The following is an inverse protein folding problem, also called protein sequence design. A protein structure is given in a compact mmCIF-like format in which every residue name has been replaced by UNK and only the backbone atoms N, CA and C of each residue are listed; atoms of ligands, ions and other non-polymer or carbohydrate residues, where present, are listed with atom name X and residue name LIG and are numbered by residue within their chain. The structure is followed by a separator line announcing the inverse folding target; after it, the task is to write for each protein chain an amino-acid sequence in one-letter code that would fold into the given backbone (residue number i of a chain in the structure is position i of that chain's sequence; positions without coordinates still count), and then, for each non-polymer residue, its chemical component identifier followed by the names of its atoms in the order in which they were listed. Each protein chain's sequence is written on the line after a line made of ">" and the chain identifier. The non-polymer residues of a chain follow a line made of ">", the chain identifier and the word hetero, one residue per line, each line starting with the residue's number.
data_IF_327590222741
#
_entry.id   IF_327590222741
#
_cell.length_a   1.000
_cell.length_b   1.000
_cell.length_c   1.000
_cell.angle_alpha   90.00
_cell.angle_beta   90.00
_cell.angle_gamma   90.00
#
_symmetry.space_group_name_H-M   'P 1'
#
loop_
_entity.id
_entity.type
_entity.pdbx_description
1 polymer ?
#
# COMPACT_ATOMS: atom_id res chain seq x y z
N UNK A 1 1.56 -45.58 29.52
CA UNK A 1 3.07 -45.87 30.78
C UNK A 1 2.52 -45.80 32.15
N UNK A 2 2.36 -47.01 32.74
CA UNK A 2 2.59 -47.58 34.26
C UNK A 2 4.18 -47.04 34.48
N UNK A 3 4.04 -45.90 35.81
CA UNK A 3 5.12 -45.86 36.49
C UNK A 3 6.09 -46.94 36.90
N UNK A 4 7.25 -46.82 37.24
CA UNK A 4 8.16 -47.78 37.60
C UNK A 4 8.25 -47.42 38.75
N UNK A 5 7.37 -48.07 39.53
CA UNK A 5 7.49 -47.78 41.47
C UNK A 5 8.30 -48.86 42.21
N UNK A 6 9.45 -48.11 42.33
CA UNK A 6 10.72 -48.25 43.20
C UNK A 6 10.37 -48.57 44.87
N UNK A 7 9.85 -49.37 45.63
CA UNK A 7 9.90 -49.50 46.85
C UNK A 7 11.65 -49.70 47.65
N UNK A 8 11.63 -48.48 48.58
CA UNK A 8 12.58 -48.45 49.54
C UNK A 8 12.95 -49.60 50.49
N UNK A 9 13.62 -50.02 51.11
CA UNK A 9 13.83 -50.71 52.77
C UNK A 9 13.42 -50.69 53.27
N UNK A 10 12.77 -49.76 53.67
CA UNK A 10 11.21 -49.26 54.94
C UNK A 10 10.01 -49.58 54.28
N UNK A 11 9.71 -49.71 53.37
CA UNK A 11 8.57 -49.76 52.83
C UNK A 11 7.75 -48.18 52.18
N UNK A 12 8.27 -47.17 51.94
CA UNK A 12 8.49 -46.09 51.47
C UNK A 12 7.91 -46.40 49.83
N UNK A 13 6.99 -46.06 49.16
CA UNK A 13 6.38 -46.08 47.95
C UNK A 13 7.48 -44.58 47.29
N UNK A 14 8.48 -44.52 46.63
CA UNK A 14 8.96 -43.16 46.04
C UNK A 14 8.31 -43.33 44.54
N UNK A 15 7.47 -42.60 44.77
CA UNK A 15 7.18 -42.07 42.88
C UNK A 15 8.24 -41.62 42.54
N UNK A 16 9.15 -42.14 41.50
CA UNK A 16 10.17 -42.11 40.41
C UNK A 16 9.76 -40.59 39.25
N UNK A 17 9.05 -40.21 39.07
CA UNK A 17 8.87 -39.27 38.27
C UNK A 17 8.82 -37.94 38.86
N UNK A 18 9.16 -37.35 39.77
CA UNK A 18 9.25 -35.44 39.96
C UNK A 18 10.69 -35.36 39.06
N UNK A 19 11.31 -35.99 39.99
CA UNK A 19 12.97 -36.07 39.98
C UNK A 19 13.56 -36.04 38.34
N UNK A 20 12.66 -36.75 37.62
CA UNK A 20 13.01 -37.21 36.25
C UNK A 20 13.06 -36.06 35.33
N UNK A 21 11.08 -35.18 35.48
CA UNK A 21 10.84 -34.15 34.72
C UNK A 21 11.74 -32.86 35.12
N UNK A 22 12.61 -32.73 36.23
CA UNK A 22 13.22 -31.88 36.43
C UNK A 22 14.61 -31.35 35.67
N UNK A 23 14.99 -32.66 35.94
CA UNK A 23 16.40 -33.24 35.59
C UNK A 23 16.46 -32.90 33.70
N UNK A 24 15.35 -33.32 32.88
CA UNK A 24 14.69 -33.19 31.46
C UNK A 24 14.45 -31.58 31.35
N UNK A 25 14.37 -30.69 31.82
CA UNK A 25 14.00 -29.35 32.04
C UNK A 25 15.19 -28.51 32.17
N UNK A 26 15.96 -29.19 32.50
CA UNK A 26 17.67 -28.65 32.97
C UNK A 26 18.06 -28.55 32.17
N UNK A 27 18.42 -29.88 31.71
CA UNK A 27 19.07 -29.69 30.41
C UNK A 27 18.50 -29.39 29.40
N UNK A 28 17.33 -29.25 29.16
CA UNK A 28 16.99 -28.56 27.56
C UNK A 28 17.05 -27.05 27.65
N UNK A 29 17.14 -25.65 29.03
CA UNK A 29 17.22 -25.18 28.99
C UNK A 29 19.08 -24.60 29.33
N UNK A 30 19.64 -25.42 29.44
CA UNK A 30 21.19 -25.60 29.03
C UNK A 30 21.53 -25.70 27.67
N UNK A 31 21.13 -26.78 27.33
CA UNK A 31 21.17 -26.74 25.66
C UNK A 31 20.64 -25.20 24.64
N UNK A 32 19.77 -24.97 24.89
CA UNK A 32 18.91 -23.40 24.26
C UNK A 32 19.92 -22.29 24.36
N UNK A 33 20.50 -22.18 26.09
CA UNK A 33 21.06 -21.65 26.29
C UNK A 33 22.62 -21.25 25.65
N UNK A 34 23.15 -22.87 25.70
CA UNK A 34 24.43 -22.92 24.68
C UNK A 34 24.16 -22.39 23.56
N UNK A 35 23.24 -22.74 22.47
CA UNK A 35 22.85 -22.41 21.19
C UNK A 35 23.52 -20.85 21.16
N UNK A 36 22.55 -20.42 22.01
CA UNK A 36 21.75 -18.78 21.94
C UNK A 36 23.50 -18.11 22.29
N UNK A 37 24.35 -18.42 23.04
CA UNK A 37 25.13 -17.97 23.55
C UNK A 37 26.31 -18.27 22.51
N UNK A 38 26.40 -19.45 21.42
CA UNK A 38 27.19 -19.72 20.56
C UNK A 38 27.10 -19.23 19.24
N UNK A 39 25.95 -18.58 19.15
CA UNK A 39 25.36 -17.65 17.86
C UNK A 39 25.70 -16.05 18.00
N UNK A 40 25.39 -15.98 19.22
CA UNK A 40 25.90 -14.50 19.47
C UNK A 40 27.40 -14.39 19.72
N UNK A 41 28.17 -15.55 19.90
CA UNK A 41 29.73 -15.64 20.25
C UNK A 41 29.43 -15.46 18.73
N UNK A 42 29.47 -16.12 17.49
CA UNK A 42 29.73 -16.18 16.41
C UNK A 42 29.43 -14.99 15.40
N UNK A 43 28.51 -14.17 15.72
CA UNK A 43 28.04 -13.05 14.87
C UNK A 43 29.25 -11.50 15.97
N UNK A 44 29.14 -11.63 17.08
CA UNK A 44 30.11 -10.87 17.21
C UNK A 44 31.78 -11.25 17.07
N UNK A 45 32.10 -12.55 16.60
CA UNK A 45 33.44 -12.34 15.99
C UNK A 45 33.91 -12.64 14.57
N UNK A 46 32.72 -12.24 14.15
CA UNK A 46 32.84 -12.00 12.69
C UNK A 46 31.15 -10.98 12.03
N UNK A 47 31.36 -10.06 12.24
CA UNK A 47 30.94 -8.98 12.55
C UNK A 47 30.50 -8.33 11.18
N UNK A 48 29.39 -7.03 10.64
CA UNK A 48 29.36 -7.39 9.41
C UNK A 48 29.49 -5.88 9.01
N UNK A 49 29.80 -6.24 7.68
CA UNK A 49 30.30 -4.81 7.43
C UNK A 49 28.93 -4.01 6.48
N UNK A 50 28.67 -2.82 6.56
CA UNK A 50 27.46 -2.18 6.23
C UNK A 50 27.80 -1.63 4.65
N UNK A 51 29.09 -1.35 4.42
CA UNK A 51 28.86 -1.10 3.03
C UNK A 51 29.06 -2.28 2.34
N UNK A 52 29.40 -3.12 2.40
CA UNK A 52 29.10 -4.50 1.67
C UNK A 52 27.94 -5.06 1.30
N UNK A 53 26.82 -5.49 2.86
CA UNK A 53 25.57 -5.38 2.17
C UNK A 53 25.30 -4.47 2.13
N UNK A 54 25.03 -3.39 1.85
CA UNK A 54 24.63 -2.22 1.07
C UNK A 54 24.44 -2.36 -0.58
N UNK A 55 25.76 -2.73 -0.93
CA UNK A 55 26.27 -3.00 -2.30
C UNK A 55 26.05 -4.60 -2.69
N UNK A 56 25.73 -5.53 -1.52
CA UNK A 56 25.12 -7.00 -2.56
C UNK A 56 24.09 -6.76 -2.39
N UNK A 57 22.98 -6.41 -1.49
CA UNK A 57 21.79 -5.82 -1.75
C UNK A 57 21.30 -5.34 -3.04
N UNK A 58 21.44 -4.07 -3.31
CA UNK A 58 21.43 -3.56 -4.37
C UNK A 58 21.99 -4.47 -5.59
N UNK A 59 23.32 -5.15 -5.77
CA UNK A 59 23.54 -5.73 -7.62
C UNK A 59 22.61 -6.93 -7.38
N UNK A 60 21.89 -7.41 -6.21
CA UNK A 60 21.07 -8.92 -6.31
C UNK A 60 19.64 -8.48 -6.30
N UNK A 61 18.91 -7.06 -6.10
CA UNK A 61 18.29 -6.40 -6.23
C UNK A 61 17.80 -5.87 -7.79
N UNK A 62 18.82 -5.85 -8.50
CA UNK A 62 18.95 -5.02 -9.78
C UNK A 62 19.50 -6.24 -10.50
N UNK A 63 19.45 -7.83 -10.67
CA UNK A 63 20.43 -8.19 -11.68
C UNK A 63 19.98 -8.11 -13.09
N UNK A 64 18.74 -8.06 -12.95
CA UNK A 64 17.63 -8.02 -13.86
C UNK A 64 16.22 -7.33 -13.71
N UNK A 65 15.68 -7.05 -15.09
CA UNK A 65 14.72 -6.31 -15.00
C UNK A 65 13.50 -7.15 -14.02
N UNK A 66 13.13 -8.51 -14.47
CA UNK A 66 11.91 -9.50 -13.94
C UNK A 66 12.46 -9.66 -12.26
N UNK A 67 13.44 -9.96 -11.79
CA UNK A 67 14.17 -9.36 -10.48
C UNK A 67 14.19 -8.05 -9.78
N UNK A 68 13.80 -6.88 -10.60
CA UNK A 68 13.52 -5.77 -10.03
C UNK A 68 12.63 -5.61 -9.72
N UNK A 69 11.77 -6.22 -10.29
CA UNK A 69 9.99 -6.20 -10.29
C UNK A 69 9.46 -6.59 -9.07
N UNK A 70 10.14 -8.21 -9.02
CA UNK A 70 9.66 -8.97 -7.79
C UNK A 70 10.38 -8.14 -6.56
N UNK A 71 11.25 -6.83 -6.21
CA UNK A 71 11.04 -6.07 -5.39
C UNK A 71 10.34 -5.47 -4.86
N UNK A 72 9.49 -4.95 -5.60
CA UNK A 72 8.47 -4.12 -5.06
C UNK A 72 6.90 -4.42 -5.02
N UNK A 73 6.13 -3.55 -4.20
CA UNK A 73 5.15 -4.04 -3.59
C UNK A 73 3.88 -2.55 -3.77
N UNK A 74 2.86 -2.63 -4.14
CA UNK A 74 2.29 -1.63 -4.50
C UNK A 74 0.83 -2.25 -4.49
N UNK A 75 0.00 -1.78 -3.21
CA UNK A 75 -1.52 -1.58 -3.46
C UNK A 75 -2.56 -0.31 -2.77
N UNK A 76 -3.46 -0.11 -4.30
CA UNK A 76 -4.31 0.94 -3.86
C UNK A 76 -5.47 0.35 -3.16
N UNK A 77 -5.70 0.81 -2.34
CA UNK A 77 -6.80 0.85 -1.13
C UNK A 77 -7.93 1.60 -1.81
N UNK A 78 -8.82 1.52 -2.71
CA UNK A 78 -10.09 2.42 -2.82
C UNK A 78 -10.83 2.46 -1.56
N UNK A 79 -10.68 3.66 -1.16
CA UNK A 79 -11.50 4.50 0.08
C UNK A 79 -12.95 4.67 -0.33
N UNK A 80 -13.78 4.19 0.34
CA UNK A 80 -15.45 3.92 -0.20
C UNK A 80 -15.68 5.58 -0.30
N UNK A 81 -15.94 6.35 -1.08
CA UNK A 81 -16.00 7.56 -1.31
C UNK A 81 -17.08 7.77 -0.61
N UNK A 82 -16.98 8.89 0.61
CA UNK A 82 -17.55 9.70 1.42
C UNK A 82 -18.69 10.53 0.37
N UNK A 83 -19.70 10.22 -0.01
CA UNK A 83 -20.88 10.60 -0.62
C UNK A 83 -20.28 11.37 -1.78
N UNK A 84 -20.95 11.37 -2.67
CA UNK A 84 -20.51 11.58 -4.55
C UNK A 84 -20.68 13.12 -4.35
N UNK A 85 -20.62 14.00 -3.36
CA UNK A 85 -20.12 15.57 -3.02
C UNK A 85 -19.37 15.64 -2.71
N UNK A 86 -18.36 14.99 -2.15
CA UNK A 86 -17.13 15.15 -1.70
C UNK A 86 -15.84 15.17 -2.44
N UNK A 87 -15.64 16.75 -2.33
CA UNK A 87 -14.21 16.76 -3.12
C UNK A 87 -13.29 15.76 -3.22
N UNK A 88 -12.81 15.13 -3.97
CA UNK A 88 -11.94 13.82 -4.03
C UNK A 88 -10.70 14.39 -3.82
N UNK A 89 -9.76 14.16 -2.43
CA UNK A 89 -8.68 15.14 -2.30
C UNK A 89 -7.79 13.73 -2.69
N UNK A 90 -6.76 13.76 -3.95
CA UNK A 90 -6.21 13.55 -4.29
C UNK A 90 -5.38 12.21 -3.98
N UNK A 91 -5.09 12.65 -1.96
CA UNK A 91 -4.75 11.93 -1.43
C UNK A 91 -4.92 10.61 -1.35
N UNK A 92 -6.59 10.20 -1.61
CA UNK A 92 -7.06 9.14 -0.83
C UNK A 92 -6.82 7.76 -2.06
N UNK A 93 -6.75 8.18 -2.68
CA UNK A 93 -6.41 6.91 -3.63
C UNK A 93 -4.51 6.73 -3.85
N UNK A 94 -3.76 7.01 -2.98
CA UNK A 94 -2.09 7.07 -2.85
C UNK A 94 -2.23 5.42 -3.09
N UNK A 95 -1.30 4.98 -4.19
CA UNK A 95 -0.50 3.56 -3.92
C UNK A 95 0.13 3.72 -2.53
N UNK A 96 -0.37 2.64 -1.87
CA UNK A 96 0.65 1.79 -0.74
C UNK A 96 1.82 1.10 -1.67
N UNK A 97 3.21 1.86 -1.58
CA UNK A 97 4.18 1.57 -2.37
C UNK A 97 5.11 1.12 -1.10
N UNK A 98 6.41 -0.11 -1.35
CA UNK A 98 7.46 -0.31 -0.60
C UNK A 98 7.60 -1.33 -1.25
N UNK A 99 8.88 -1.90 -0.16
CA UNK A 99 9.67 -3.06 -0.61
C UNK A 99 8.79 -4.08 -0.72
N UNK A 100 8.93 -5.38 -1.25
CA UNK A 100 8.49 -6.24 -1.24
C UNK A 100 8.94 -7.51 -0.02
N UNK A 101 8.46 -8.19 -0.18
CA UNK A 101 8.94 -9.60 1.09
C UNK A 101 9.97 -9.87 0.45
N UNK A 102 10.37 -10.12 -1.34
CA UNK A 102 11.01 -10.41 -1.45
C UNK A 102 13.10 -10.16 -1.22
N UNK A 103 12.43 -8.52 -1.48
CA UNK A 103 13.81 -7.18 -1.02
C UNK A 103 13.57 -7.62 0.53
N UNK A 104 12.92 -7.73 1.04
CA UNK A 104 13.04 -8.31 2.60
C UNK A 104 14.31 -9.20 3.05
N UNK A 105 14.07 -10.66 2.26
CA UNK A 105 14.45 -11.48 2.37
C UNK A 105 16.08 -11.16 2.25
N UNK A 106 16.38 -10.55 1.02
CA UNK A 106 17.52 -10.25 0.22
C UNK A 106 18.16 -9.79 1.16
N UNK A 107 17.65 -8.45 1.61
CA UNK A 107 18.23 -7.53 2.89
C UNK A 107 18.76 -7.99 4.12
N UNK A 108 17.54 -9.47 4.82
CA UNK A 108 17.57 -10.43 5.77
C UNK A 108 19.44 -11.21 5.49
N UNK A 109 19.35 -11.92 3.91
CA UNK A 109 19.99 -13.04 3.72
C UNK A 109 21.92 -12.05 3.96
N UNK A 110 21.39 -10.70 3.12
CA UNK A 110 22.96 -9.53 3.25
C UNK A 110 23.69 -9.61 4.58
N UNK A 111 22.43 -9.23 5.48
CA UNK A 111 22.03 -8.52 6.54
C UNK A 111 23.23 -9.27 7.53
N UNK A 112 23.26 -10.47 7.52
CA UNK A 112 23.76 -11.54 7.96
C UNK A 112 23.61 -11.33 9.44
N UNK A 113 24.06 -12.70 10.30
CA UNK A 113 24.15 -12.32 11.75
C UNK A 113 22.86 -12.14 12.62
N UNK A 114 21.65 -12.77 11.87
CA UNK A 114 20.03 -12.63 12.38
C UNK A 114 19.64 -13.72 11.93
N UNK A 115 18.28 -13.87 12.91
CA UNK A 115 17.29 -15.35 12.61
C UNK A 115 15.93 -14.19 12.31
N UNK A 116 15.15 -15.04 11.52
CA UNK A 116 14.01 -14.58 10.82
C UNK A 116 12.87 -15.81 11.52
N UNK A 117 12.28 -15.57 11.87
CA UNK A 117 10.81 -16.61 12.01
C UNK A 117 9.57 -16.19 11.83
N UNK A 118 8.56 -16.81 11.05
CA UNK A 118 7.22 -16.53 10.80
C UNK A 118 6.24 -17.44 10.88
N UNK A 119 5.20 -17.27 11.23
CA UNK A 119 4.29 -18.82 11.72
C UNK A 119 2.85 -17.98 11.83
N UNK A 120 1.88 -18.80 11.35
CA UNK A 120 0.39 -19.11 11.91
C UNK A 120 0.20 -18.68 12.95
N UNK A 121 -0.08 -18.12 13.78
CA UNK A 121 -0.40 -18.11 14.98
C UNK A 121 -1.60 -18.58 15.71
N UNK A 122 -2.83 -17.85 14.74
CA UNK A 122 -4.22 -18.32 15.17
C UNK A 122 -5.02 -18.24 13.63
N UNK A 123 -5.85 -19.27 13.88
CA UNK A 123 -7.23 -19.28 12.61
C UNK A 123 -8.15 -19.49 13.21
N UNK A 124 -9.01 -18.23 13.47
CA UNK A 124 -10.23 -18.40 13.81
C UNK A 124 -11.60 -18.54 13.15
N UNK A 125 -12.12 -19.65 12.93
CA UNK A 125 -13.21 -19.88 11.84
C UNK A 125 -14.32 -19.15 11.93
N UNK A 126 -15.20 -19.14 13.65
CA UNK A 126 -16.18 -18.41 14.13
C UNK A 126 -15.43 -16.71 13.79
N UNK A 127 -14.85 -15.96 13.82
CA UNK A 127 -14.73 -14.68 13.47
C UNK A 127 -13.74 -14.46 12.10
N UNK A 128 -13.98 -15.79 11.69
CA UNK A 128 -13.27 -15.86 10.31
C UNK A 128 -12.16 -14.47 9.42
N UNK A 129 -11.00 -15.14 10.87
CA UNK A 129 -9.82 -14.32 10.75
C UNK A 129 -8.34 -15.14 10.70
N UNK A 130 -7.41 -15.18 10.07
CA UNK A 130 -6.27 -15.58 10.60
C UNK A 130 -5.50 -14.83 11.36
N UNK A 131 -4.61 -14.88 11.74
CA UNK A 131 -3.43 -14.36 12.50
C UNK A 131 -2.20 -15.03 12.22
N UNK A 132 -0.98 -14.29 11.98
CA UNK A 132 0.30 -14.28 11.55
C UNK A 132 1.34 -13.44 12.00
N UNK A 133 2.61 -14.22 12.57
CA UNK A 133 3.19 -12.88 13.66
C UNK A 133 4.95 -13.26 12.69
N UNK A 134 5.80 -12.67 12.73
CA UNK A 134 7.01 -12.73 12.12
C UNK A 134 7.35 -12.08 12.92
N UNK A 135 9.04 -12.69 12.89
CA UNK A 135 10.05 -12.02 14.10
C UNK A 135 11.09 -11.97 13.38
N UNK A 136 11.84 -11.01 13.48
CA UNK A 136 13.21 -10.44 13.39
C UNK A 136 14.06 -10.13 14.57
N UNK A 137 15.01 -11.16 14.49
CA UNK A 137 16.13 -10.83 15.81
C UNK A 137 17.74 -11.04 15.07
N UNK A 138 18.46 -10.03 15.34
CA UNK A 138 19.52 -9.10 15.12
C UNK A 138 20.96 -9.83 16.44
N UNK A 139 21.48 -11.06 16.16
CA UNK A 139 22.63 -11.53 17.04
C UNK A 139 23.89 -10.93 17.28
N UNK A 140 23.83 -9.84 16.87
CA UNK A 140 24.81 -8.95 17.05
C UNK A 140 24.72 -7.43 17.46
N UNK A 141 23.50 -6.80 17.25
CA UNK A 141 23.37 -5.90 18.73
C UNK A 141 22.10 -6.33 19.38
N UNK A 142 21.53 -7.82 19.37
CA UNK A 142 20.25 -7.68 20.58
C UNK A 142 19.41 -7.12 19.92
N UNK A 143 19.05 -6.71 18.79
CA UNK A 143 17.78 -5.99 18.51
C UNK A 143 16.63 -6.64 17.48
N UNK A 144 15.41 -6.60 18.37
CA UNK A 144 14.44 -7.55 17.75
C UNK A 144 13.29 -6.65 17.35
N UNK A 145 12.49 -7.32 16.49
CA UNK A 145 10.98 -6.71 16.07
C UNK A 145 10.45 -8.17 15.36
N UNK A 146 8.80 -7.22 15.88
CA UNK A 146 8.02 -8.41 15.70
C UNK A 146 7.11 -7.71 15.36
N UNK A 147 6.21 -8.21 13.88
CA UNK A 147 4.55 -7.98 13.38
C UNK A 147 4.08 -8.74 13.47
N UNK A 148 2.60 -8.60 13.82
CA UNK A 148 1.53 -9.32 14.00
C UNK A 148 0.61 -8.81 12.82
N UNK A 149 -0.32 -9.78 11.96
CA UNK A 149 -0.93 -9.49 10.88
C UNK A 149 -2.15 -10.36 10.96
N UNK A 150 -3.31 -9.91 11.12
CA UNK A 150 -4.53 -10.09 10.96
C UNK A 150 -4.87 -10.52 9.34
N UNK A 151 -5.50 -11.41 8.83
CA UNK A 151 -6.61 -11.29 7.62
C UNK A 151 -7.87 -11.87 7.57
N UNK A 152 -8.93 -11.38 7.36
CA UNK A 152 -9.96 -11.99 6.71
C UNK A 152 -10.13 -12.60 6.33
N UNK A 153 -10.79 -14.28 6.54
CA UNK A 153 -10.79 -15.27 6.03
C UNK A 153 -12.45 -15.62 5.38
N UNK A 154 -12.80 -14.15 5.43
CA UNK A 154 -14.41 -14.40 4.37
C UNK A 154 -14.60 -13.95 2.91
N UNK A 155 -15.50 -14.69 2.44
CA UNK A 155 -15.83 -13.92 0.72
C UNK A 155 -16.35 -12.35 1.17
N UNK A 156 -16.73 -11.82 0.00
CA UNK A 156 -17.12 -10.57 -0.07
C UNK A 156 -19.20 -11.02 0.81
N UNK A 157 -19.56 -11.65 0.57
CA UNK A 157 -20.68 -12.09 1.17
C UNK A 157 -21.19 -12.53 2.78
N UNK A 158 -19.95 -12.72 3.44
CA UNK A 158 -19.43 -12.95 4.40
C UNK A 158 -19.20 -14.49 5.21
N UNK A 159 -19.28 -15.29 3.99
CA UNK A 159 -19.41 -16.91 4.44
C UNK A 159 -17.62 -17.39 4.56
N UNK A 160 -17.05 -17.68 4.91
CA UNK A 160 -15.95 -18.29 5.21
C UNK A 160 -15.17 -18.82 4.27
N UNK A 161 -14.09 -18.80 3.71
CA UNK A 161 -12.97 -19.23 2.79
C UNK A 161 -13.46 -21.13 2.80
N UNK A 162 -13.28 -21.67 1.84
CA UNK A 162 -12.68 -23.26 1.64
C UNK A 162 -11.29 -23.08 2.58
N UNK A 163 -10.92 -24.40 2.55
CA UNK A 163 -9.62 -24.94 3.64
C UNK A 163 -8.67 -24.20 2.59
N UNK A 164 -8.22 -24.64 1.37
CA UNK A 164 -7.12 -24.14 0.44
C UNK A 164 -6.93 -22.67 0.71
N UNK A 165 -8.11 -22.05 0.46
CA UNK A 165 -8.57 -20.57 0.64
C UNK A 165 -7.64 -19.82 2.15
N UNK A 166 -8.12 -20.61 3.08
CA UNK A 166 -7.68 -20.25 4.46
C UNK A 166 -6.14 -20.17 4.45
N UNK A 167 -5.73 -21.34 4.06
CA UNK A 167 -4.31 -22.48 3.71
C UNK A 167 -3.34 -20.91 3.20
N UNK A 168 -3.90 -20.57 1.64
CA UNK A 168 -3.17 -19.60 1.04
C UNK A 168 -3.47 -17.90 1.89
N UNK A 169 -4.40 -17.89 2.34
CA UNK A 169 -4.42 -16.51 3.74
C UNK A 169 -3.63 -16.71 4.02
N UNK A 170 -3.39 -17.78 4.86
CA UNK A 170 -2.57 -17.70 5.81
C UNK A 170 -1.03 -17.52 5.35
N UNK A 171 -0.69 -18.34 4.68
CA UNK A 171 0.42 -18.12 3.89
C UNK A 171 1.15 -16.74 3.84
N UNK A 172 0.38 -16.11 2.87
CA UNK A 172 -0.08 -14.58 2.75
C UNK A 172 0.15 -13.23 3.96
N UNK A 173 -0.64 -13.68 4.89
CA UNK A 173 -0.63 -13.09 6.39
C UNK A 173 0.96 -13.43 6.81
N UNK A 174 1.70 -14.84 6.76
CA UNK A 174 2.86 -15.10 7.63
C UNK A 174 4.06 -14.32 6.34
N UNK A 175 3.89 -13.98 5.06
CA UNK A 175 5.04 -13.36 4.23
C UNK A 175 4.72 -11.92 4.43
N UNK A 176 3.62 -11.14 4.62
CA UNK A 176 3.48 -9.41 5.19
C UNK A 176 3.96 -9.51 6.35
N UNK A 177 3.98 -10.38 7.56
CA UNK A 177 4.16 -10.48 8.72
C UNK A 177 5.88 -10.52 8.97
N UNK A 178 6.56 -11.60 7.90
CA UNK A 178 7.50 -11.94 7.83
C UNK A 178 8.61 -10.44 7.19
N UNK A 179 7.87 -10.35 6.10
CA UNK A 179 8.36 -8.67 5.56
C UNK A 179 8.85 -7.56 6.48
N UNK A 180 7.40 -7.07 6.91
CA UNK A 180 6.79 -6.44 7.91
C UNK A 180 7.86 -6.03 9.54
N UNK A 181 8.15 -7.83 10.18
CA UNK A 181 9.17 -7.98 11.12
C UNK A 181 10.85 -7.50 10.61
N UNK A 182 10.96 -7.82 9.32
CA UNK A 182 12.77 -7.75 8.88
C UNK A 182 12.93 -6.21 8.55
N UNK A 183 12.19 -5.60 7.89
CA UNK A 183 11.93 -4.31 7.26
C UNK A 183 11.94 -3.20 9.01
N UNK A 184 11.55 -3.50 9.73
CA UNK A 184 11.22 -3.01 10.99
C UNK A 184 12.69 -3.34 11.30
N UNK A 185 13.07 -4.58 11.46
CA UNK A 185 14.14 -4.59 12.08
C UNK A 185 15.77 -4.30 11.47
N UNK A 186 15.71 -3.75 10.20
CA UNK A 186 17.02 -3.54 9.13
C UNK A 186 16.72 -2.01 9.26
N UNK A 187 17.63 -1.29 10.01
CA UNK A 187 17.45 0.54 8.98
C UNK A 187 17.40 0.44 7.65
N UNK A 188 16.30 1.77 7.48
CA UNK A 188 15.83 1.54 6.45
C UNK A 188 16.63 2.11 4.84
N UNK A 189 18.07 3.16 5.91
CA UNK A 189 19.40 3.32 4.98
C UNK A 189 19.52 2.28 4.09
N UNK A 190 20.03 1.01 4.67
CA UNK A 190 20.58 -0.34 4.19
C UNK A 190 20.13 -0.60 2.64
N UNK A 191 18.66 -0.84 2.93
CA UNK A 191 17.58 -1.48 1.41
C UNK A 191 17.35 -0.11 0.74
N UNK A 192 17.54 0.76 0.88
CA UNK A 192 16.44 1.84 0.77
C UNK A 192 16.80 2.09 -0.83
N UNK A 193 18.37 2.08 -1.34
CA UNK A 193 19.00 2.61 -2.17
C UNK A 193 18.95 1.50 -3.52
N UNK A 194 18.46 0.17 -2.82
CA UNK A 194 18.40 -0.72 -3.49
C UNK A 194 17.01 -1.20 -3.73
N UNK A 195 15.54 -0.40 -3.02
CA UNK A 195 14.32 -0.28 -3.53
C UNK A 195 14.39 0.97 -4.93
N UNK A 196 15.02 1.63 -4.71
CA UNK A 196 14.78 2.84 -5.48
C UNK A 196 15.43 2.74 -7.05
N UNK A 197 16.70 1.66 -6.62
CA UNK A 197 17.19 1.14 -8.29
C UNK A 197 16.45 -0.15 -8.73
N UNK A 198 15.91 -0.59 -8.35
CA UNK A 198 14.80 -1.45 -8.48
C UNK A 198 13.87 -0.87 -9.06
N UNK A 199 13.25 0.17 -8.78
CA UNK A 199 11.89 0.78 -9.19
C UNK A 199 12.00 1.71 -10.09
N UNK A 200 13.16 2.87 -10.18
CA UNK A 200 14.17 2.78 -11.38
C UNK A 200 13.92 2.20 -13.05
N UNK A 201 14.43 0.88 -12.56
CA UNK A 201 14.66 -0.15 -13.57
C UNK A 201 13.29 -0.83 -14.42
N UNK A 202 12.36 -0.78 -13.73
CA UNK A 202 11.26 -1.35 -13.97
C UNK A 202 10.45 -0.27 -14.01
N UNK A 203 10.27 1.33 -13.89
CA UNK A 203 9.92 2.33 -14.41
C UNK A 203 10.47 2.52 -16.38
N UNK A 204 11.62 1.82 -16.06
CA UNK A 204 12.28 2.24 -17.69
C UNK A 204 12.75 3.29 -17.94
N UNK A 205 12.34 3.86 -19.21
CA UNK A 205 12.52 5.15 -20.02
C UNK A 205 11.72 5.87 -20.77
N UNK A 206 11.70 6.65 -21.17
CA UNK A 206 10.60 7.55 -21.71
C UNK A 206 10.45 6.63 -23.12
N UNK A 207 11.82 6.38 -23.41
CA UNK A 207 11.42 5.60 -24.92
C UNK A 207 10.85 4.06 -25.31
N UNK A 208 11.01 3.58 -24.13
CA UNK A 208 9.94 2.12 -23.81
C UNK A 208 8.80 2.34 -23.11
N UNK A 209 8.47 3.78 -22.75
CA UNK A 209 6.95 4.04 -22.43
C UNK A 209 5.90 3.43 -22.91
N UNK A 210 5.60 3.20 -24.34
CA UNK A 210 4.16 3.29 -25.11
C UNK A 210 4.48 1.27 -24.93
N UNK A 211 5.74 1.03 -25.17
CA UNK A 211 5.36 -0.71 -24.99
C UNK A 211 5.30 -1.17 -23.95
N UNK A 212 5.76 -0.59 -22.19
CA UNK A 212 5.46 -1.03 -21.35
C UNK A 212 3.83 -0.93 -20.83
N UNK A 213 3.30 0.57 -21.34
CA UNK A 213 1.56 0.52 -20.92
C UNK A 213 1.02 -0.66 -21.45
N UNK A 214 1.37 -1.02 -22.93
CA UNK A 214 0.77 -2.55 -23.54
C UNK A 214 1.06 -3.25 -22.88
N UNK A 215 2.10 -3.62 -22.23
CA UNK A 215 2.98 -4.73 -21.74
C UNK A 215 2.08 -4.70 -20.16
N UNK A 216 1.66 -3.64 -19.59
CA UNK A 216 1.39 -3.64 -18.12
C UNK A 216 -0.34 -3.77 -18.48
N UNK A 217 -0.87 -3.36 -19.20
CA UNK A 217 -2.26 -3.27 -19.51
C UNK A 217 -2.96 -4.91 -19.81
N UNK A 218 -2.15 -5.35 -20.68
CA UNK A 218 -2.31 -6.98 -20.98
C UNK A 218 -1.77 -7.79 -19.87
N UNK A 219 -0.73 -7.56 -18.79
CA UNK A 219 -0.60 -8.48 -17.95
C UNK A 219 -1.96 -8.34 -17.13
N UNK A 220 -2.79 -7.64 -16.61
CA UNK A 220 -3.73 -7.62 -15.97
C UNK A 220 -4.82 -8.21 -16.23
N UNK A 221 -4.85 -8.51 -17.82
CA UNK A 221 -5.85 -8.68 -18.28
C UNK A 221 -6.15 -10.38 -18.44
N UNK A 222 -4.80 -11.15 -17.65
CA UNK A 222 -4.82 -12.55 -17.32
C UNK A 222 -5.87 -12.62 -15.83
N UNK A 223 -5.83 -11.33 -15.34
CA UNK A 223 -6.21 -11.28 -13.93
C UNK A 223 -7.79 -10.98 -13.81
N UNK A 224 -8.62 -10.62 -15.72
CA UNK A 224 -9.27 -10.30 -15.87
C UNK A 224 -10.31 -8.47 -15.29
N UNK A 225 -8.76 -8.17 -15.49
CA UNK A 225 -8.94 -6.53 -15.36
C UNK A 225 -9.36 -6.09 -16.34
N UNK A 226 -9.74 -5.05 -16.34
CA UNK A 226 -10.32 -4.36 -17.86
C UNK A 226 -9.36 -3.27 -17.81
N UNK A 227 -8.69 -2.62 -18.41
CA UNK A 227 -7.90 -0.89 -18.38
C UNK A 227 -8.76 0.27 -18.09
N UNK A 228 -10.49 0.22 -18.13
CA UNK A 228 -10.86 1.44 -17.49
C UNK A 228 -10.53 1.05 -15.65
N UNK A 229 -10.71 -0.19 -15.27
CA UNK A 229 -10.20 -0.20 -13.92
C UNK A 229 -8.92 0.52 -13.51
N UNK A 230 -7.87 -0.17 -14.03
CA UNK A 230 -6.30 0.42 -14.09
C UNK A 230 -6.51 1.76 -14.24
N UNK A 231 -7.01 2.59 -15.11
CA UNK A 231 -6.96 3.91 -15.10
C UNK A 231 -7.61 5.07 -13.93
N UNK A 232 -9.06 4.01 -13.12
CA UNK A 232 -9.72 4.61 -12.11
C UNK A 232 -8.58 4.77 -11.09
N UNK A 233 -8.07 3.52 -10.85
CA UNK A 233 -6.89 2.66 -9.49
C UNK A 233 -5.98 4.12 -9.75
N UNK A 234 -5.38 4.59 -10.95
CA UNK A 234 -4.17 5.14 -11.20
C UNK A 234 -4.53 6.53 -10.91
N UNK A 235 -5.92 7.01 -11.67
CA UNK A 235 -6.47 8.72 -11.26
C UNK A 235 -6.10 9.24 -12.61
N UNK A 236 -6.08 8.13 -13.70
CA UNK A 236 -5.75 8.69 -15.05
C UNK A 236 -6.85 8.75 -15.51
N UNK A 237 -7.39 9.64 -16.96
CA UNK A 237 -8.47 9.70 -17.66
C UNK A 237 -8.30 8.48 -19.21
N UNK A 238 -6.79 7.75 -19.26
CA UNK A 238 -6.43 7.51 -20.25
C UNK A 238 -5.06 6.38 -20.40
N UNK A 239 -4.78 5.59 -21.26
CA UNK A 239 -3.37 5.38 -21.04
C UNK A 239 -2.16 6.32 -21.57
N UNK A 240 -2.44 7.33 -22.31
CA UNK A 240 -1.35 8.11 -22.75
C UNK A 240 -1.12 9.30 -21.51
N UNK A 241 -1.98 8.81 -20.24
CA UNK A 241 -1.68 10.06 -19.12
C UNK A 241 -0.66 9.06 -18.24
N UNK A 242 -0.81 7.64 -18.38
CA UNK A 242 0.54 6.76 -17.58
C UNK A 242 1.68 6.77 -17.75
N UNK A 243 1.99 8.02 -16.72
CA UNK A 243 3.78 8.17 -16.90
C UNK A 243 4.60 6.62 -16.79
N UNK A 244 5.52 6.93 -16.80
CA UNK A 244 6.95 6.21 -16.43
C UNK A 244 7.26 5.62 -14.41
N UNK A 245 6.56 6.38 -13.64
CA UNK A 245 6.20 5.86 -12.44
C UNK A 245 5.20 4.96 -12.04
N UNK A 246 3.87 5.03 -12.74
CA UNK A 246 2.60 4.62 -13.08
C UNK A 246 2.76 3.37 -13.22
N UNK A 247 4.50 3.68 -14.32
CA UNK A 247 4.99 1.74 -15.03
C UNK A 247 5.45 1.14 -13.35
N UNK A 248 6.21 1.05 -13.09
CA UNK A 248 6.96 0.80 -11.41
C UNK A 248 5.35 0.79 -10.73
N UNK A 249 4.48 1.15 -10.39
CA UNK A 249 3.75 1.05 -9.57
C UNK A 249 2.77 0.07 -10.39
N UNK A 250 2.48 -0.02 -11.50
CA UNK A 250 1.53 -1.21 -12.20
C UNK A 250 1.87 -2.81 -11.60
N UNK A 251 3.32 -2.44 -12.87
CA UNK A 251 4.51 -3.98 -11.89
C UNK A 251 4.36 -4.15 -10.56
N UNK A 252 4.23 -3.16 -9.72
CA UNK A 252 4.42 -3.60 -7.95
C UNK A 252 2.80 -4.07 -8.12
N UNK A 253 1.80 -3.59 -8.54
CA UNK A 253 0.84 -3.99 -7.95
C UNK A 253 0.56 -5.52 -8.70
N UNK A 254 0.60 -5.58 -9.91
CA UNK A 254 0.89 -7.24 -10.97
C UNK A 254 1.68 -8.41 -9.65
N UNK A 255 2.60 -8.02 -9.34
CA UNK A 255 3.92 -8.87 -8.50
C UNK A 255 3.32 -8.91 -7.58
N UNK A 256 2.34 -7.54 -6.13
CA UNK A 256 1.06 -8.41 -5.40
C UNK A 256 0.35 -9.48 -5.88
N UNK A 257 -0.57 -8.76 -6.74
CA UNK A 257 -1.50 -10.09 -7.09
C UNK A 257 -0.33 -11.14 -7.78
N UNK A 258 0.72 -11.40 -8.38
CA UNK A 258 0.82 -12.81 -8.41
C UNK A 258 1.08 -13.45 -7.57
N UNK A 259 1.96 -12.70 -6.31
CA UNK A 259 2.27 -13.12 -5.20
C UNK A 259 1.50 -14.16 -4.30
N UNK A 260 0.12 -13.60 -4.17
CA UNK A 260 -1.45 -13.51 -3.60
C UNK A 260 -1.17 -12.80 -2.62
N UNK A 261 -0.41 -11.78 -2.38
CA UNK A 261 -0.01 -10.94 -1.16
C UNK A 261 -1.71 -9.94 -1.13
N UNK A 262 -2.59 -9.49 -2.29
CA UNK A 262 -3.64 -9.26 -2.20
C UNK A 262 -4.54 -9.82 -3.21
N UNK A 263 -5.80 -9.28 -3.11
CA UNK A 263 -6.82 -9.77 -4.10
C UNK A 263 -7.29 -8.82 -5.30
N UNK A 264 -7.89 -9.30 -6.44
CA UNK A 264 -8.13 -8.33 -7.63
C UNK A 264 -9.17 -7.14 -7.00
N UNK A 265 -10.27 -7.70 -6.04
CA UNK A 265 -11.10 -7.11 -5.59
C UNK A 265 -10.49 -6.06 -4.19
N UNK A 266 -9.43 -6.26 -3.67
CA UNK A 266 -9.15 -5.36 -2.85
C UNK A 266 -8.42 -4.33 -3.58
N UNK A 267 -7.75 -4.77 -4.92
CA UNK A 267 -7.16 -3.40 -5.77
C UNK A 267 -7.64 -2.94 -6.20
N UNK A 268 -8.37 -3.52 -7.05
CA UNK A 268 -9.61 -2.57 -7.82
C UNK A 268 -10.67 -2.04 -7.64
N UNK A 269 -11.33 -2.66 -6.01
CA UNK A 269 -12.40 -2.50 -6.01
C UNK A 269 -13.76 -3.57 -6.24
N UNK A 270 -14.95 -3.87 -6.48
CA UNK A 270 -15.87 -4.19 -6.92
C UNK A 270 -15.93 -3.71 -8.33
N UNK A 271 -16.50 -4.54 -9.45
CA UNK A 271 -16.92 -3.82 -10.64
C UNK A 271 -18.05 -3.35 -10.06
N UNK A 272 -18.47 -1.90 -10.64
CA UNK A 272 -19.81 -1.77 -10.30
C UNK A 272 -20.09 -2.77 -11.52
N UNK A 273 -22.03 -3.02 -11.16
CA UNK A 273 -22.60 -3.69 -12.17
C UNK A 273 -22.71 -2.21 -13.24
N UNK A 274 -22.58 -2.60 -14.19
CA UNK A 274 -22.80 -1.65 -15.58
C UNK A 274 -24.45 -1.88 -15.79
N UNK A 275 -24.59 -0.81 -15.07
CA UNK A 275 -26.33 -0.41 -14.88
C UNK A 275 -26.40 0.59 -16.14
N UNK A 276 -25.66 -0.10 -17.53
CA UNK A 276 -27.11 0.42 -18.66
C UNK A 276 -28.20 0.57 -18.82
N UNK A 277 -29.10 1.71 -18.06
CA UNK A 277 -30.37 1.56 -18.10
C UNK A 277 -30.90 0.90 -19.37
N UNK A 278 -31.12 -0.16 -19.82
CA UNK A 278 -32.05 -0.66 -20.87
C UNK A 278 -33.24 -0.07 -20.49
N UNK A 279 -33.69 1.45 -21.53
CA UNK A 279 -35.09 1.58 -21.22
C UNK A 279 -35.82 0.57 -21.65
N UNK A 280 -36.50 0.77 -20.33
CA UNK A 280 -38.02 -0.29 -20.19
C UNK A 280 -38.72 0.24 -21.09
N UNK A 281 -39.03 -0.95 -22.46
CA UNK A 281 -39.78 -1.07 -23.56
C UNK A 281 -41.03 -1.14 -23.38
N UNK A 282 -41.76 -0.85 -22.46
CA UNK A 282 -43.31 -0.90 -21.63
C UNK A 282 -43.71 0.02 -21.45
N UNK A 283 -43.58 1.11 -21.88
CA UNK A 283 -44.18 2.72 -21.38
C UNK A 283 -45.68 2.42 -22.30
N UNK A 284 -46.74 1.74 -21.65
CA UNK A 284 -48.00 1.86 -22.74
C UNK A 284 -48.52 2.97 -22.40
N UNK A 285 -48.52 3.89 -23.02
CA UNK A 285 -49.66 5.23 -23.37
C UNK A 285 -49.60 5.10 -24.82
N UNK A 286 -50.15 4.74 -25.71
CA UNK A 286 -51.33 5.19 -26.28
C UNK A 286 -52.52 3.72 -27.54
N UNK A 287 -53.28 3.55 -27.80
CA UNK A 287 -53.98 2.32 -28.45
C UNK A 287 -53.89 2.41 -29.83
N UNK A 288 -53.69 0.86 -30.08
CA UNK A 288 -54.31 -0.28 -30.86
C UNK A 288 -54.76 0.53 -31.79
N UNK A 289 -53.67 0.23 -33.20
CA UNK A 289 -54.75 -0.42 -34.82
C UNK A 289 -53.68 -1.65 -34.59
N UNK A 290 -54.61 -3.16 -34.71
CA UNK A 290 -53.77 -4.09 -35.00
C UNK A 290 -54.31 -4.50 -36.91
N UNK A 291 -53.45 -5.10 -37.93
CA UNK A 291 -53.01 -6.07 -38.73
C UNK A 291 -51.78 -6.90 -38.65
N UNK A 292 -51.71 -7.81 -38.18
CA UNK A 292 -51.44 -9.07 -38.88
C UNK A 292 -50.41 -9.08 -40.21
N UNK A 293 -50.04 -10.50 -40.07
CA UNK A 293 -49.99 -11.95 -39.68
C UNK A 293 -48.55 -12.62 -39.79
N UNK A 294 -48.40 -13.46 -38.82
CA UNK A 294 -47.76 -15.20 -39.16
C UNK A 294 -45.97 -14.92 -39.68
N UNK A 295 -45.60 -15.41 -38.71
CA UNK A 295 -44.96 -16.77 -39.01
C UNK A 295 -43.49 -17.02 -38.00
N UNK A 296 -43.62 -18.17 -36.78
CA UNK A 296 -42.70 -18.22 -36.08
C UNK A 296 -41.68 -19.48 -36.62
N UNK A 297 -40.39 -19.57 -35.98
CA UNK A 297 -39.30 -20.26 -35.88
C UNK A 297 -38.59 -20.75 -36.88
N UNK A 298 -37.40 -21.41 -36.86
CA UNK A 298 -36.59 -22.59 -35.83
C UNK A 298 -35.42 -22.03 -35.75
N UNK A 299 -34.38 -22.34 -34.62
CA UNK A 299 -33.31 -22.02 -35.08
C UNK A 299 -32.37 -23.84 -36.04
N UNK A 300 -31.21 -22.93 -36.88
CA UNK A 300 -29.73 -23.93 -36.37
C UNK A 300 -28.68 -23.55 -36.81
N UNK A 301 -27.79 -23.44 -36.29
CA UNK A 301 -26.30 -22.74 -36.93
C UNK A 301 -25.64 -23.37 -38.30
N UNK A 302 -24.88 -23.13 -38.68
CA UNK A 302 -23.17 -23.20 -38.60
C UNK A 302 -22.67 -23.02 -39.92
N UNK A 303 -21.43 -22.65 -39.80
CA UNK A 303 -20.24 -22.26 -41.18
C UNK A 303 -20.22 -21.40 -41.60
N UNK A 304 -19.44 -20.87 -42.56
CA UNK A 304 -18.09 -20.78 -42.56
C UNK A 304 -17.80 -19.91 -43.78
N UNK A 305 -16.23 -18.91 -43.22
CA UNK A 305 -15.27 -18.68 -44.40
C UNK A 305 -15.13 -17.92 -45.75
N UNK A 306 -15.51 -16.90 -45.58
CA UNK A 306 -14.22 -15.82 -46.36
C UNK A 306 -14.17 -15.38 -47.66
N UNK A 307 -14.07 -14.12 -47.77
CA UNK A 307 -12.97 -13.70 -49.00
C UNK A 307 -14.08 -12.69 -49.78
N UNK A 308 -13.49 -11.66 -49.90
CA UNK A 308 -13.88 -10.70 -51.31
C UNK A 308 -13.77 -9.47 -50.78
N UNK A 309 -12.51 -8.42 -51.72
CA UNK A 309 -12.21 -7.23 -51.42
C UNK A 309 -13.33 -6.11 -52.29
N UNK A 310 -13.06 -4.87 -52.30
CA UNK A 310 -13.12 -3.77 -52.87
C UNK A 310 -13.22 -2.77 -52.40
N UNK A 311 -12.48 -2.01 -51.51
CA UNK A 311 -12.07 0.17 -52.74
C UNK A 311 -13.73 0.14 -52.80
N UNK A 312 -13.09 2.02 -52.85
CA UNK A 312 -13.66 3.26 -53.22
C UNK A 312 -14.07 4.02 -52.52
N UNK A 313 -13.27 5.12 -51.86
CA UNK A 313 -13.37 6.83 -51.79
C UNK A 313 -13.97 7.79 -51.17
N UNK A 314 -13.52 8.49 -50.75
CA UNK A 314 -14.07 10.06 -51.06
C UNK A 314 -14.57 10.59 -49.65
N UNK A 315 -13.83 11.42 -48.94
CA UNK A 315 -14.10 12.76 -47.90
C UNK A 315 -14.39 13.64 -49.30
N UNK A 316 -14.63 15.07 -48.85
CA UNK A 316 -14.55 15.73 -47.52
C UNK A 316 -16.27 16.44 -47.35
N UNK A 317 -16.05 17.34 -45.89
CA UNK A 317 -15.95 18.54 -45.58
C UNK A 317 -16.24 19.01 -43.74
N UNK A 318 -15.82 19.05 -43.22
CA UNK A 318 -16.06 20.92 -42.92
C UNK A 318 -17.53 21.67 -42.46
N UNK A 319 -17.44 22.58 -41.15
CA UNK A 319 -16.44 23.20 -40.49
C UNK A 319 -18.03 23.78 -39.85
N UNK A 320 -17.05 24.09 -38.54
CA UNK A 320 -17.51 25.65 -37.71
C UNK A 320 -18.23 25.15 -36.35
N UNK A 321 -17.84 26.09 -35.11
CA UNK A 321 -17.04 27.30 -35.50
C UNK A 321 -17.31 27.90 -34.09
N UNK A 322 -15.98 28.50 -32.74
CA UNK A 322 -16.66 28.88 -31.76
C UNK A 322 -17.57 29.36 -30.68
N UNK A 323 -17.48 29.65 -29.50
CA UNK A 323 -17.32 30.75 -28.73
C UNK A 323 -16.59 30.40 -27.75
N UNK A 324 -16.72 31.69 -26.88
CA UNK A 324 -15.77 31.65 -25.35
C UNK A 324 -16.40 31.69 -24.67
N UNK A 325 -15.37 32.32 -23.50
CA UNK A 325 -16.05 32.16 -21.74
C UNK A 325 -16.36 32.85 -20.49
N UNK A 326 -16.97 32.15 -19.59
CA UNK A 326 -17.44 33.02 -18.27
C UNK A 326 -17.15 32.69 -17.22
N UNK A 327 -16.81 33.42 -16.52
CA UNK A 327 -16.16 33.31 -15.08
C UNK A 327 -16.72 33.13 -14.00
N UNK A 328 -16.61 33.17 -12.74
CA UNK A 328 -17.43 33.24 -11.69
C UNK A 328 -18.34 32.63 -11.13
N UNK A 329 -18.56 31.75 -9.74
CA UNK A 329 -17.85 32.65 -9.09
C UNK A 329 -18.44 31.50 -7.27
N UNK A 330 -17.80 31.98 -6.25
CA UNK A 330 -17.75 31.14 -4.89
C UNK A 330 -18.44 31.34 -3.99
N UNK A 331 -19.26 30.49 -3.59
CA UNK A 331 -19.97 30.49 -2.38
C UNK A 331 -19.52 29.24 -1.37
N UNK A 332 -19.32 30.27 0.04
CA UNK A 332 -19.42 30.01 0.86
C UNK A 332 -20.41 29.77 1.43
N UNK A 333 -20.01 28.09 2.70
CA UNK A 333 -21.87 28.04 3.96
C UNK A 333 -21.11 27.75 4.94
N UNK A 334 -21.12 27.97 5.84
CA UNK A 334 -20.64 27.53 7.16
C UNK A 334 -20.98 26.53 7.87
N UNK A 335 -20.20 25.54 8.70
CA UNK A 335 -20.95 24.79 9.73
C UNK A 335 -19.46 25.31 10.96
N UNK A 336 -20.39 25.55 11.84
CA UNK A 336 -19.59 25.70 13.27
C UNK A 336 -19.54 24.49 13.95
N UNK A 337 -17.81 23.91 14.30
CA UNK A 337 -17.64 23.16 15.04
C UNK A 337 -17.26 23.91 17.08
N UNK A 338 -17.93 22.95 17.73
CA UNK A 338 -17.82 23.50 19.40
C UNK A 338 -16.34 23.35 19.72
N UNK A 339 -16.31 24.26 20.53
CA UNK A 339 -14.55 24.13 21.05
C UNK A 339 -14.43 23.10 22.70
N UNK A 340 -13.29 22.68 22.95
CA UNK A 340 -13.07 21.96 23.77
C UNK A 340 -11.71 22.59 24.43
N UNK A 341 -11.37 23.21 25.84
CA UNK A 341 -10.38 24.27 25.94
C UNK A 341 -8.85 23.49 25.39
N UNK A 342 -8.09 24.96 25.60
CA UNK A 342 -6.84 24.97 25.46
C UNK A 342 -5.61 24.31 26.04
N UNK A 343 -4.75 23.38 25.76
CA UNK A 343 -3.77 22.81 26.56
C UNK A 343 -2.69 23.84 26.45
N UNK A 344 -1.60 24.88 27.23
CA UNK A 344 -0.66 25.27 27.51
C UNK A 344 0.31 24.98 26.71
N UNK A 345 0.93 25.50 25.33
CA UNK A 345 2.14 24.96 24.37
C UNK A 345 3.45 25.37 25.23
N UNK A 346 4.42 24.75 25.02
CA UNK A 346 5.54 24.77 25.76
C UNK A 346 6.50 25.22 24.83
N UNK A 347 7.17 26.69 25.17
CA UNK A 347 8.04 28.10 24.49
C UNK A 347 8.86 27.37 23.89
N UNK A 348 9.45 26.05 23.45
CA UNK A 348 9.92 25.23 22.41
C UNK A 348 8.66 25.02 21.46
N UNK A 349 8.10 24.49 21.58
CA UNK A 349 7.10 24.42 20.32
C UNK A 349 6.42 25.49 20.17
N UNK A 350 6.15 26.96 20.65
CA UNK A 350 5.70 28.09 19.93
C UNK A 350 6.82 29.11 19.15
N UNK A 351 8.21 28.36 19.65
CA UNK A 351 9.90 28.66 18.72
C UNK A 351 8.96 28.07 17.05
N UNK A 352 9.04 26.24 17.21
CA UNK A 352 8.82 25.90 16.42
C UNK A 352 7.92 25.89 15.30
N UNK A 353 6.92 26.64 15.81
CA UNK A 353 5.46 27.02 14.88
C UNK A 353 5.40 28.12 14.25
N UNK A 354 7.01 29.26 14.87
CA UNK A 354 7.20 30.99 14.33
C UNK A 354 7.81 30.31 13.58
N UNK A 355 8.70 29.27 13.18
CA UNK A 355 9.62 29.30 12.31
C UNK A 355 9.10 28.73 10.99
N UNK A 356 8.57 27.67 11.78
CA UNK A 356 7.19 27.06 9.98
C UNK A 356 6.02 28.02 9.40
N UNK A 357 5.70 29.14 10.31
CA UNK A 357 5.21 29.87 9.89
C UNK A 357 5.22 30.85 9.01
N UNK A 358 7.36 31.27 9.60
CA UNK A 358 8.09 32.26 8.01
C UNK A 358 8.42 31.52 7.09
N UNK A 359 8.59 30.18 7.11
CA UNK A 359 9.11 29.69 5.79
C UNK A 359 7.69 29.50 5.38
N UNK A 360 6.67 29.57 5.52
CA UNK A 360 5.17 29.21 4.37
C UNK A 360 5.12 31.10 3.96
N UNK A 361 5.32 31.69 4.29
CA UNK A 361 5.43 32.93 4.47
C UNK A 361 6.42 33.40 2.95
N UNK A 362 7.70 32.68 3.15
CA UNK A 362 8.36 32.95 1.99
C UNK A 362 8.34 32.23 0.73
N UNK A 363 7.95 30.63 1.27
CA UNK A 363 6.88 30.23 0.25
C UNK A 363 6.10 30.77 -0.66
N UNK A 364 4.83 31.19 0.05
CA UNK A 364 4.02 32.03 -0.45
C UNK A 364 4.17 33.18 -1.32
N UNK A 365 5.47 34.30 -1.16
CA UNK A 365 6.46 35.33 -1.72
C UNK A 365 6.71 34.42 -3.11
N UNK A 366 7.52 33.20 -3.17
CA UNK A 366 8.34 32.80 -4.08
C UNK A 366 7.18 32.40 -5.01
N UNK A 367 6.15 32.01 -4.84
CA UNK A 367 4.86 31.15 -5.40
C UNK A 367 4.21 32.78 -6.04
N UNK A 368 4.58 33.79 -5.95
CA UNK A 368 3.88 35.02 -6.45
C UNK A 368 2.23 35.41 -6.08
N UNK A 369 2.21 34.84 -4.29
CA UNK A 369 0.87 34.64 -4.18
C UNK A 369 0.13 35.62 -3.32
N UNK A 370 -0.76 36.17 -3.23
CA UNK A 370 -1.04 37.65 -2.58
C UNK A 370 -0.75 37.39 -1.38
N UNK A 371 -0.79 38.54 -0.35
CA UNK A 371 -0.72 38.90 1.15
C UNK A 371 -1.69 38.16 2.16
N UNK A 372 -3.49 38.43 0.99
CA UNK A 372 -4.21 38.10 1.69
C UNK A 372 -4.54 35.82 1.47
N UNK A 373 -3.08 35.30 0.72
CA UNK A 373 -3.21 33.92 0.94
C UNK A 373 -2.71 33.61 2.36
N UNK A 374 -2.60 34.20 3.33
CA UNK A 374 -2.11 33.73 4.60
C UNK A 374 -3.22 33.05 5.01
N UNK A 375 -2.80 31.61 5.84
CA UNK A 375 -3.95 30.46 5.85
C UNK A 375 -4.90 31.19 7.17
N UNK A 376 -6.10 30.34 6.91
CA UNK A 376 -7.04 30.94 7.98
C UNK A 376 -6.56 30.27 9.44
N UNK A 377 -5.73 29.48 9.91
CA UNK A 377 -5.65 28.80 10.76
C UNK A 377 -4.77 30.19 11.81
N UNK A 378 -3.79 31.04 11.00
CA UNK A 378 -3.42 32.27 11.52
C UNK A 378 -4.05 33.10 11.86
N UNK A 379 -5.04 33.28 11.58
CA UNK A 379 -6.17 34.40 11.54
C UNK A 379 -7.14 33.93 13.18
N UNK A 380 -7.29 32.99 13.26
CA UNK A 380 -7.98 32.67 14.68
C UNK A 380 -7.04 33.23 16.07
N UNK A 381 -8.07 33.99 16.88
CA UNK A 381 -7.32 34.53 18.08
C UNK A 381 -6.46 33.07 19.16
N UNK A 382 -5.36 33.55 19.35
CA UNK A 382 -4.04 33.07 19.98
C UNK A 382 -3.26 32.30 19.04
N UNK A 383 -3.21 32.90 17.94
CA UNK A 383 -2.55 32.50 16.86
C UNK A 383 -1.35 33.75 16.52
N UNK A 384 -1.62 34.34 16.94
CA UNK A 384 -1.05 35.96 16.10
C UNK A 384 0.90 35.62 16.45
N UNK A 385 1.21 35.34 16.71
CA UNK A 385 2.53 34.68 16.70
C UNK A 385 3.15 34.22 15.56
N UNK A 386 1.98 33.18 15.04
CA UNK A 386 2.45 32.66 13.44
C UNK A 386 1.63 33.47 12.62
N UNK A 387 0.82 34.40 12.83
CA UNK A 387 0.44 35.34 11.32
C UNK A 387 1.44 36.39 11.56
N UNK A 388 2.12 37.12 12.47
CA UNK A 388 3.04 37.97 12.42
C UNK A 388 4.30 37.44 11.79
N UNK A 389 4.80 36.20 11.99
CA UNK A 389 5.67 35.40 11.66
C UNK A 389 5.60 35.01 10.04
N UNK A 390 4.74 34.86 9.63
CA UNK A 390 4.07 34.29 8.01
C UNK A 390 4.18 35.86 7.49
N UNK A 391 3.48 36.54 8.08
CA UNK A 391 3.18 38.05 7.32
C UNK A 391 5.31 38.30 7.20
N UNK A 392 6.18 38.78 7.99
CA UNK A 392 7.68 38.85 7.94
C UNK A 392 8.21 37.95 6.80
N UNK A 393 8.11 36.88 6.95
CA UNK A 393 8.77 35.83 5.97
C UNK A 393 7.97 36.01 4.24
N UNK A 394 6.43 36.62 4.21
CA UNK A 394 6.16 37.06 2.75
C UNK A 394 6.63 38.48 2.67
N UNK A 395 6.53 39.15 3.53
CA UNK A 395 7.56 40.41 3.12
C UNK A 395 9.03 40.24 3.06
N UNK A 396 9.47 39.11 3.84
CA UNK A 396 10.89 39.01 3.34
C UNK A 396 11.93 39.89 4.33
N UNK A 397 11.11 39.92 5.58
CA UNK A 397 11.69 40.85 6.97
C UNK A 397 12.40 39.65 7.82
N UNK A 398 13.09 40.17 7.84
CA UNK A 398 14.35 39.44 9.13
C UNK A 398 13.24 38.84 10.59
N UNK A 399 13.07 37.74 10.74
CA UNK A 399 12.31 37.40 12.32
C UNK A 399 13.41 37.91 13.37
N UNK A 400 14.99 38.43 12.78
CA UNK A 400 15.37 38.64 14.18
C UNK A 400 15.91 40.06 14.06
N UNK A 401 15.08 41.09 13.57
CA UNK A 401 15.16 42.25 13.54
C UNK A 401 14.64 42.68 14.43
N UNK A 402 15.19 43.63 16.01
CA UNK A 402 14.14 44.09 16.65
C UNK A 402 14.70 45.85 16.19
N UNK A 403 13.39 46.21 15.60
CA UNK A 403 13.51 47.78 15.38
C UNK A 403 12.46 48.23 15.28
N UNK A 404 12.05 49.15 16.16
CA UNK A 404 11.08 50.17 16.20
C UNK A 404 10.29 50.20 17.17
N UNK A 405 10.27 49.84 18.56
CA UNK A 405 9.48 50.54 19.33
C UNK A 405 9.73 51.85 19.08
N UNK A 406 8.89 52.91 18.91
CA UNK A 406 8.55 54.26 18.64
C UNK A 406 9.08 54.59 20.09
N UNK A 407 9.52 55.33 20.70
CA UNK A 407 9.89 56.37 21.84
C UNK A 407 11.01 57.26 21.17
#
# INVERSE_FOLDING_TARGET
>A
MSGQEVITQDGEIVESNSLTSAVEGSNLSLIVRAEIDAQIVTAKQFPRSIQKVIGNITTLATLDEETAAEMLYALVRKKKQRSKNAQANDEENKPIEGPSIRLAEIAAQQWGNCRIEARVINVNRTEKYVEAEGIFLDLETNMASKATVRRRISTSQGYLFSEDMINTTSNAASAIAKRNAILAGIPRGVYRKAYLEARKIVAGTAETLSANREKAIKAFATYGVVPEQIFDVLGVEGEREIKTDHIATLRAMFMTLKNGEATVEEMFGKPEPDHKTVSNPLDDSKPVDRKADDSKATEEQAQGEQKGASEGKDKPKQENVASGPEKQETGEEKSETKAEPAQEKTPEQIAAETDAAYARGEEAKAKGMSPKAMPAEFKKPGHEHEAEAWTAGFEGRDLRDPGTEEE
#
